data_IF_137844457319
#
_entry.id   IF_137844457319
#
_cell.length_a   1.000
_cell.length_b   1.000
_cell.length_c   1.000
_cell.angle_alpha   90.00
_cell.angle_beta   90.00
_cell.angle_gamma   90.00
#
_symmetry.space_group_name_H-M   'P 1'
#
loop_
_entity.id
_entity.type
_entity.pdbx_description
1 polymer ?
#
# COMPACT_ATOMS: atom_id res chain seq x y z
N UNK A 1 -11.37 -6.75 8.38
CA UNK A 1 -9.97 -5.48 7.99
C UNK A 1 -10.81 -4.71 8.39
N UNK A 2 -9.97 -3.88 9.81
CA UNK A 2 -10.74 -2.39 9.94
C UNK A 2 -10.09 -0.96 9.17
N UNK A 3 -9.54 -1.34 8.24
CA UNK A 3 -8.98 0.24 7.01
C UNK A 3 -9.89 -0.21 5.83
N UNK A 4 -10.99 -1.16 6.42
CA UNK A 4 -12.21 -1.23 5.45
C UNK A 4 -13.61 -0.37 5.91
N UNK A 5 -13.95 0.74 5.96
CA UNK A 5 -14.73 1.85 6.17
C UNK A 5 -15.69 2.22 5.14
N UNK A 6 -16.85 2.85 5.73
CA UNK A 6 -17.86 3.34 5.11
C UNK A 6 -17.82 4.81 4.36
N UNK A 7 -16.73 5.48 5.34
CA UNK A 7 -16.40 6.54 5.00
C UNK A 7 -15.01 7.46 4.96
N UNK A 8 -15.13 8.45 4.11
CA UNK A 8 -13.38 8.78 4.02
C UNK A 8 -13.39 10.12 3.95
N UNK A 9 -13.30 10.64 4.61
CA UNK A 9 -13.36 12.25 4.58
C UNK A 9 -11.71 12.63 3.85
N UNK A 10 -11.00 12.52 4.05
CA UNK A 10 -9.75 12.94 2.58
C UNK A 10 -9.30 11.58 1.77
N UNK A 11 -10.11 11.69 0.93
CA UNK A 11 -9.64 10.20 -0.32
C UNK A 11 -8.30 9.81 -0.84
N UNK A 12 -7.33 11.49 -0.73
CA UNK A 12 -6.24 11.60 -1.44
C UNK A 12 -5.22 11.38 -0.55
N UNK A 13 -5.65 11.64 0.77
CA UNK A 13 -4.80 11.64 2.05
C UNK A 13 -4.61 10.23 2.83
N UNK A 14 -6.03 9.30 2.65
CA UNK A 14 -5.79 8.45 3.15
C UNK A 14 -5.50 7.16 2.48
N UNK A 15 -5.28 5.85 2.99
CA UNK A 15 -5.22 4.20 2.65
C UNK A 15 -5.99 3.61 2.92
N UNK A 16 -7.14 4.25 3.90
CA UNK A 16 -8.85 3.35 3.88
C UNK A 16 -8.97 3.24 2.46
N UNK A 17 -10.13 2.19 2.65
CA UNK A 17 -10.91 2.10 1.08
C UNK A 17 -12.18 1.84 1.94
N UNK A 18 -13.07 2.21 0.89
CA UNK A 18 -14.40 2.17 1.46
C UNK A 18 -14.98 1.05 0.86
N UNK A 19 -15.60 0.01 1.76
CA UNK A 19 -16.27 -1.18 1.55
C UNK A 19 -17.20 -1.20 0.44
N UNK A 20 -17.81 -0.44 0.21
CA UNK A 20 -19.07 0.09 -1.03
C UNK A 20 -17.77 -0.23 -2.00
N UNK A 21 -16.87 0.46 -2.61
CA UNK A 21 -16.15 0.29 -3.46
C UNK A 21 -15.16 -0.80 -3.75
N UNK A 22 -15.22 -0.91 -2.65
CA UNK A 22 -14.20 -2.81 -2.62
C UNK A 22 -15.18 -3.96 -3.05
N UNK A 23 -16.38 -4.06 -2.97
CA UNK A 23 -17.28 -4.82 -3.34
C UNK A 23 -17.36 -4.53 -4.68
N UNK A 24 -16.98 -3.50 -5.81
CA UNK A 24 -17.29 -3.22 -6.67
C UNK A 24 -16.34 -3.83 -7.68
N UNK A 25 -15.01 -4.28 -7.27
CA UNK A 25 -14.42 -4.76 -7.81
C UNK A 25 -14.56 -6.42 -8.12
N UNK A 26 -14.57 -6.73 -9.56
CA UNK A 26 -15.52 -7.95 -10.28
C UNK A 26 -14.39 -9.11 -10.17
N UNK A 27 -13.02 -8.56 -10.28
CA UNK A 27 -11.75 -9.80 -10.74
C UNK A 27 -10.71 -8.93 -9.95
N UNK A 28 -9.29 -10.03 -9.60
CA UNK A 28 -8.22 -9.44 -9.32
C UNK A 28 -7.60 -8.69 -10.31
N UNK A 29 -7.93 -9.14 -11.72
CA UNK A 29 -7.00 -8.31 -12.70
C UNK A 29 -7.44 -6.60 -12.77
N UNK A 30 -9.12 -6.96 -12.83
CA UNK A 30 -9.21 -5.39 -12.65
C UNK A 30 -8.48 -4.40 -11.40
N UNK A 31 -8.72 -4.63 -10.36
CA UNK A 31 -7.95 -4.33 -8.88
C UNK A 31 -6.25 -4.39 -9.37
N UNK A 32 -5.62 -4.85 -10.23
CA UNK A 32 -4.39 -4.82 -10.66
C UNK A 32 -4.07 -3.75 -11.17
N UNK A 33 -4.79 -3.74 -12.65
CA UNK A 33 -5.17 -2.34 -13.53
C UNK A 33 -5.00 -0.66 -12.53
N UNK A 34 -6.02 -0.92 -11.48
CA UNK A 34 -5.72 0.34 -10.79
C UNK A 34 -4.92 0.52 -9.73
N UNK A 35 -4.16 -0.25 -9.42
CA UNK A 35 -2.87 -0.67 -8.50
C UNK A 35 -1.56 -0.36 -9.37
N UNK A 36 -1.43 -1.00 -10.77
CA UNK A 36 -0.59 -0.18 -11.47
C UNK A 36 -0.34 1.16 -11.99
N UNK A 37 -1.93 1.60 -12.21
CA UNK A 37 -2.06 3.04 -12.65
C UNK A 37 -1.78 3.94 -11.24
N UNK A 38 -2.03 3.74 -10.06
CA UNK A 38 -1.63 4.26 -9.05
C UNK A 38 0.09 4.47 -8.79
N UNK A 39 0.64 2.69 -8.84
CA UNK A 39 1.82 3.21 -8.57
C UNK A 39 2.60 4.34 -10.00
N UNK A 40 1.86 4.07 -11.43
CA UNK A 40 2.77 5.17 -11.93
C UNK A 40 2.76 6.79 -11.86
N UNK A 41 1.24 6.60 -10.99
CA UNK A 41 1.38 8.33 -10.41
C UNK A 41 2.19 8.74 -9.63
N UNK A 42 2.39 7.43 -8.98
CA UNK A 42 3.86 7.75 -7.64
C UNK A 42 4.92 7.80 -8.04
N UNK A 43 5.69 6.73 -8.89
CA UNK A 43 6.66 6.26 -9.17
C UNK A 43 7.68 7.42 -9.65
N UNK A 44 6.79 8.50 -10.67
CA UNK A 44 7.40 9.36 -11.12
C UNK A 44 7.83 10.11 -9.87
N UNK A 45 7.84 10.52 -9.03
CA UNK A 45 8.47 11.19 -7.82
C UNK A 45 10.20 11.48 -7.80
N UNK A 46 10.01 12.59 -8.00
CA UNK A 46 11.74 12.45 -7.79
C UNK A 46 12.38 12.80 -6.23
N UNK A 47 11.47 12.75 -5.56
CA UNK A 47 11.82 12.93 -3.99
C UNK A 47 11.48 11.68 -3.37
N UNK A 48 12.02 11.01 -4.00
CA UNK A 48 11.89 8.98 -3.52
C UNK A 48 13.08 8.53 -3.83
N UNK A 49 13.60 7.77 -3.07
CA UNK A 49 15.17 7.16 -3.28
C UNK A 49 14.70 5.58 -4.44
N UNK A 50 15.67 5.14 -5.12
CA UNK A 50 15.25 4.65 -6.13
C UNK A 50 14.99 3.47 -5.29
N UNK A 51 15.76 3.12 -4.34
CA UNK A 51 15.06 1.68 -3.31
C UNK A 51 13.64 2.19 -3.25
N UNK A 52 13.11 2.93 -2.72
CA UNK A 52 11.88 3.48 -2.39
C UNK A 52 10.79 2.90 -3.81
N UNK A 53 11.21 3.29 -4.78
CA UNK A 53 10.61 3.18 -6.11
C UNK A 53 10.40 1.60 -6.04
N UNK A 54 11.39 1.47 -6.30
CA UNK A 54 11.38 -0.52 -6.72
C UNK A 54 10.45 -1.23 -5.09
N UNK A 55 10.87 -0.72 -4.12
CA UNK A 55 9.70 -1.93 -2.68
C UNK A 55 8.37 -1.14 -2.86
N UNK A 56 8.25 0.13 -3.66
CA UNK A 56 6.70 0.36 -4.17
C UNK A 56 6.41 -0.28 -5.33
N UNK A 57 7.25 -0.81 -5.95
CA UNK A 57 6.59 -2.02 -7.19
C UNK A 57 6.83 -3.09 -6.90
N UNK A 58 7.69 -3.76 -5.67
CA UNK A 58 7.12 -5.20 -5.04
C UNK A 58 5.56 -5.22 -4.53
N UNK A 59 5.64 -4.28 -3.52
CA UNK A 59 4.53 -3.75 -2.33
C UNK A 59 3.53 -3.92 -4.05
N UNK A 60 3.40 -3.03 -4.21
CA UNK A 60 2.14 -2.70 -5.37
C UNK A 60 1.55 -4.09 -6.40
N UNK A 61 3.08 -4.91 -7.20
CA UNK A 61 3.01 -6.52 -7.27
C UNK A 61 2.21 -7.45 -6.76
N UNK A 62 2.32 -7.52 -4.70
CA UNK A 62 1.80 -8.33 -3.66
C UNK A 62 1.01 -7.99 -3.47
N UNK A 63 -0.09 -6.65 -3.63
CA UNK A 63 -1.47 -6.02 -3.35
C UNK A 63 -2.29 -7.54 -3.24
N UNK A 64 -3.32 -7.10 -2.68
CA UNK A 64 -4.11 -8.26 -2.50
C UNK A 64 -5.71 -8.12 -2.54
N UNK A 65 -6.48 -8.24 -3.05
CA UNK A 65 -7.75 -8.02 -2.97
C UNK A 65 -8.70 -8.75 -1.90
N UNK A 66 -8.68 -9.53 -1.67
CA UNK A 66 -9.03 -10.10 0.36
C UNK A 66 -8.72 -9.13 0.88
N UNK A 67 -7.74 -8.70 1.16
CA UNK A 67 -7.65 -7.51 2.43
C UNK A 67 -6.95 -6.20 1.94
N UNK A 68 -7.36 -5.39 0.65
CA UNK A 68 -6.79 -4.15 -0.35
C UNK A 68 -5.43 -4.35 0.54
N UNK A 69 -4.78 -5.12 0.72
CA UNK A 69 -3.22 -4.48 0.99
C UNK A 69 -2.05 -5.49 0.58
N UNK A 70 -0.90 -5.15 0.59
CA UNK A 70 0.23 -6.08 0.63
C UNK A 70 0.64 -6.36 2.02
N UNK A 71 0.90 -8.04 2.39
CA UNK A 71 1.25 -8.19 3.71
C UNK A 71 2.40 -9.11 3.82
N UNK A 72 3.07 -9.20 2.92
CA UNK A 72 4.42 -9.92 2.63
C UNK A 72 5.47 -9.53 3.77
N UNK A 73 6.11 -10.61 4.42
CA UNK A 73 7.43 -10.49 5.08
C UNK A 73 8.68 -9.41 4.17
N UNK A 74 9.57 -9.10 5.08
CA UNK A 74 10.44 -7.86 4.39
C UNK A 74 11.20 -8.82 3.39
N UNK A 75 11.58 -9.92 3.32
CA UNK A 75 11.64 -10.91 2.94
C UNK A 75 11.55 -11.34 1.05
N UNK A 76 10.40 -11.51 1.32
CA UNK A 76 9.76 -11.79 -0.05
C UNK A 76 10.17 -10.39 -0.89
N UNK A 77 9.51 -9.13 -0.18
CA UNK A 77 10.31 -8.18 -0.85
C UNK A 77 11.65 -7.49 -1.25
N UNK A 78 12.82 -7.80 -0.51
CA UNK A 78 13.73 -7.98 -0.81
C UNK A 78 14.17 -9.43 -2.00
N UNK A 79 13.56 -10.67 -1.74
CA UNK A 79 13.98 -11.59 -2.92
C UNK A 79 13.50 -10.65 -4.28
N UNK A 80 12.49 -10.04 -4.48
CA UNK A 80 11.72 -9.60 -5.18
C UNK A 80 12.30 -8.68 -6.29
N UNK A 81 13.32 -7.58 -5.49
CA UNK A 81 13.66 -6.73 -6.15
C UNK A 81 15.11 -7.07 -5.71
N UNK A 82 15.95 -7.88 -5.27
CA UNK A 82 17.59 -7.89 -5.25
C UNK A 82 18.34 -7.19 -3.88
N UNK A 83 17.09 -6.65 -3.08
CA UNK A 83 17.34 -5.99 -2.46
C UNK A 83 17.66 -6.27 -0.70
N UNK A 84 18.47 -6.06 0.08
CA UNK A 84 18.58 -6.26 1.23
C UNK A 84 17.67 -6.28 1.91
N UNK A 85 17.12 -7.08 3.11
CA UNK A 85 16.02 -6.78 4.14
C UNK A 85 15.85 -5.65 4.60
N UNK A 86 17.23 -4.75 5.03
CA UNK A 86 17.12 -3.81 6.11
C UNK A 86 16.67 -2.67 4.47
N UNK A 87 17.36 -2.77 3.50
CA UNK A 87 16.78 -1.96 2.55
C UNK A 87 15.40 -1.44 2.53
N UNK A 88 14.66 -2.56 2.34
CA UNK A 88 13.49 -3.03 2.20
C UNK A 88 12.76 -1.83 3.47
N UNK A 89 13.24 -2.63 4.66
CA UNK A 89 12.79 -1.91 5.98
C UNK A 89 12.90 -0.42 5.74
N UNK A 90 14.07 0.50 5.43
CA UNK A 90 14.41 1.38 5.41
C UNK A 90 13.20 2.55 4.13
N UNK A 91 13.20 1.64 2.63
CA UNK A 91 11.97 2.17 1.73
C UNK A 91 10.68 2.40 2.48
N UNK A 92 10.18 1.22 3.25
CA UNK A 92 9.15 0.92 3.53
C UNK A 92 8.92 2.48 4.44
N UNK A 93 9.90 2.58 5.70
CA UNK A 93 9.66 4.23 6.10
C UNK A 93 9.81 5.17 5.46
N UNK A 94 10.67 5.20 4.17
CA UNK A 94 10.74 6.33 3.88
C UNK A 94 9.03 6.83 2.85
N UNK A 95 8.70 5.84 2.68
CA UNK A 95 7.49 5.59 1.81
C UNK A 95 6.06 5.95 2.89
N UNK A 96 5.82 5.58 4.56
CA UNK A 96 5.10 5.52 4.76
C UNK A 96 5.67 6.77 6.09
N UNK A 97 6.70 8.04 6.15
CA UNK A 97 6.61 9.35 6.63
C UNK A 97 5.93 10.50 5.70
N UNK A 98 5.31 11.09 7.26
CA UNK A 98 4.28 12.06 7.11
C UNK A 98 4.61 13.04 5.69
N UNK A 99 6.00 13.46 5.54
CA UNK A 99 5.92 14.21 4.55
C UNK A 99 5.97 13.38 2.85
N UNK A 100 6.32 11.94 2.77
CA UNK A 100 5.94 10.91 1.63
C UNK A 100 4.26 10.94 1.68
N UNK A 101 3.58 10.13 2.65
CA UNK A 101 2.28 9.76 2.44
C UNK A 101 1.88 8.62 1.45
N UNK A 102 2.98 8.05 1.04
CA UNK A 102 2.56 7.06 -0.20
C UNK A 102 2.00 5.66 0.48
N UNK A 103 2.36 5.41 0.98
CA UNK A 103 2.05 3.77 1.94
C UNK A 103 1.37 4.14 3.35
N UNK A 104 0.63 3.22 3.86
CA UNK A 104 0.35 3.68 5.65
C UNK A 104 0.93 1.96 5.98
N UNK A 105 1.45 1.77 7.60
CA UNK A 105 1.76 0.26 7.89
C UNK A 105 0.63 0.44 8.47
N UNK A 106 -0.18 -0.50 8.63
CA UNK A 106 -1.47 -0.96 9.71
C UNK A 106 -1.23 -2.48 10.27
N UNK A 107 -1.59 -2.55 11.68
CA UNK A 107 -1.72 -3.30 12.81
C UNK A 107 -3.15 -4.01 12.39
N UNK A 108 -3.42 -5.06 11.98
CA UNK A 108 -4.29 -6.03 11.95
C UNK A 108 -5.19 -6.37 13.17
N UNK A 109 -3.83 -6.86 14.10
CA UNK A 109 -4.22 -7.14 15.71
C UNK A 109 -4.79 -5.97 16.50
N UNK A 110 -3.58 -5.05 16.68
CA UNK A 110 -4.26 -4.13 17.61
C UNK A 110 -5.08 -2.58 17.25
N UNK A 111 -5.46 -2.82 15.26
CA UNK A 111 -6.14 -1.59 14.62
C UNK A 111 -5.12 -0.80 14.92
N UNK A 112 -4.43 -0.29 14.74
CA UNK A 112 -3.46 0.81 14.58
C UNK A 112 -2.62 0.68 13.80
N UNK A 113 -2.31 2.29 13.37
CA UNK A 113 -1.24 2.74 12.60
C UNK A 113 0.37 2.85 13.38
N UNK A 114 1.27 2.01 12.03
CA UNK A 114 2.55 2.07 12.51
C UNK A 114 3.67 3.12 11.86
N UNK A 115 4.21 3.39 12.36
CA UNK A 115 5.82 4.13 11.75
C UNK A 115 6.64 3.12 11.11
N UNK A 116 6.29 2.44 11.94
CA UNK A 116 7.73 1.04 11.34
C UNK A 116 7.52 -0.03 11.31
N UNK A 117 7.78 -1.35 10.98
CA UNK A 117 8.03 -2.58 11.36
C UNK A 117 7.89 -3.48 12.49
N UNK A 118 7.50 -3.96 13.42
CA UNK A 118 7.67 -4.52 14.32
C UNK A 118 7.64 -6.09 14.58
N UNK A 119 8.45 -6.59 15.61
CA UNK A 119 8.53 -8.26 15.38
C UNK A 119 7.36 -8.56 15.62
N UNK A 120 7.25 -9.82 15.04
CA UNK A 120 5.89 -10.64 15.50
C UNK A 120 4.38 -9.96 15.17
N UNK A 121 4.52 -8.86 14.83
CA UNK A 121 3.23 -7.90 14.17
C UNK A 121 2.92 -8.59 12.47
N UNK A 122 1.69 -9.14 12.54
CA UNK A 122 1.27 -9.14 10.70
C UNK A 122 1.02 -7.54 10.42
N UNK A 123 1.88 -7.00 9.88
CA UNK A 123 2.01 -5.94 9.32
C UNK A 123 1.49 -5.64 7.71
N UNK A 124 0.56 -5.27 7.89
CA UNK A 124 -0.54 -4.58 6.45
C UNK A 124 -0.16 -3.50 5.45
N UNK A 125 0.69 -3.42 4.51
CA UNK A 125 0.65 -2.00 3.46
C UNK A 125 -0.26 -1.60 3.00
N UNK A 126 -0.75 -0.73 3.01
CA UNK A 126 -1.88 0.34 2.54
C UNK A 126 -1.53 1.46 1.59
N UNK A 127 -2.36 1.44 0.29
CA UNK A 127 -1.93 2.41 -0.52
C UNK A 127 -2.79 4.08 -0.44
N UNK A 128 -1.92 4.66 -0.10
CA UNK A 128 -2.44 6.32 0.19
C UNK A 128 -3.21 6.45 -1.01
N UNK A 129 -4.43 7.37 -1.38
CA UNK A 129 -5.05 7.84 -2.35
C UNK A 129 -5.93 6.29 -3.16
N UNK A 130 -5.63 5.11 -2.88
CA UNK A 130 -6.02 3.44 -3.92
C UNK A 130 -7.58 4.03 -4.04
N UNK A 131 -8.42 4.28 -2.91
CA UNK A 131 -9.81 3.94 -3.05
C UNK A 131 -10.26 5.51 -4.17
N UNK A 132 -9.85 6.63 -4.08
CA UNK A 132 -9.93 7.85 -4.95
C UNK A 132 -10.17 7.18 -6.23
N UNK A 133 -8.77 6.54 -6.52
CA UNK A 133 -8.66 5.45 -7.74
C UNK A 133 -9.14 4.80 -8.53
N UNK A 134 -9.88 3.84 -7.43
CA UNK A 134 -10.58 3.07 -7.16
C UNK A 134 -12.29 2.87 -7.76
N UNK A 135 -12.69 4.45 -7.70
CA UNK A 135 -13.70 5.01 -7.82
C UNK A 135 -13.82 5.92 -8.96
N UNK A 136 -12.79 6.66 -9.83
CA UNK A 136 -12.24 7.16 -10.82
C UNK A 136 -12.38 5.93 -11.99
N UNK A 137 -11.96 4.88 -11.67
CA UNK A 137 -11.66 3.34 -12.67
C UNK A 137 -13.13 2.82 -12.68
N UNK A 138 -13.62 2.49 -11.68
CA UNK A 138 -14.28 1.86 -11.40
C UNK A 138 -16.30 2.03 -11.41
N UNK A 139 -16.51 3.51 -11.60
CA UNK A 139 -18.04 3.83 -11.83
C UNK A 139 -18.28 4.00 -13.65
#
# INVERSE_FOLDING_TARGET
MWWLVEDIEDERASAFVQSSVARKIRSYGELKKVVWKWYRANVGRTDLSPASKLCLWAVCERHRAETMSSHDANRYYALMTGMHHKSISNALVELASAEKNIIWLADEENKTLMRKSKRGIRRHILLVGLNKMLKEELN
#
